data_IF_849519903371
#
_entry.id   IF_849519903371
#
_cell.length_a   1.000
_cell.length_b   1.000
_cell.length_c   1.000
_cell.angle_alpha   90.00
_cell.angle_beta   90.00
_cell.angle_gamma   90.00
#
_symmetry.space_group_name_H-M   'P 1'
#
loop_
_entity.id
_entity.type
_entity.pdbx_description
1 polymer ?
#
# COMPACT_ATOMS: atom_id res chain seq x y z
N UNK A 1 -31.52 -1.99 30.59
CA UNK A 1 -30.06 -1.87 29.89
C UNK A 1 -29.63 -3.71 29.32
N UNK A 2 -30.20 -3.99 28.59
CA UNK A 2 -29.86 -5.54 27.78
C UNK A 2 -28.10 -5.51 27.32
N UNK A 3 -27.26 -6.52 28.18
CA UNK A 3 -26.09 -6.19 28.34
C UNK A 3 -25.50 -7.11 26.71
N UNK A 4 -25.57 -7.37 25.75
CA UNK A 4 -25.13 -7.52 24.82
C UNK A 4 -23.69 -8.31 24.97
N UNK A 5 -23.46 -10.15 25.48
CA UNK A 5 -22.54 -10.56 25.70
C UNK A 5 -22.54 -11.30 24.19
N UNK A 6 -23.23 -11.64 22.91
CA UNK A 6 -22.27 -13.14 22.22
C UNK A 6 -22.55 -12.52 21.13
N UNK A 7 -21.90 -12.52 19.76
CA UNK A 7 -21.67 -12.41 18.52
C UNK A 7 -21.97 -13.42 17.54
N UNK A 8 -22.90 -13.45 16.24
CA UNK A 8 -22.72 -14.77 15.25
C UNK A 8 -22.10 -14.18 14.23
N UNK A 9 -21.12 -14.64 13.86
CA UNK A 9 -20.74 -14.69 12.90
C UNK A 9 -21.29 -15.50 11.51
N UNK A 10 -22.37 -15.07 10.73
CA UNK A 10 -22.69 -15.92 9.92
C UNK A 10 -22.34 -15.49 8.16
N UNK A 11 -22.72 -15.96 7.04
CA UNK A 11 -23.08 -15.24 5.96
C UNK A 11 -24.25 -14.77 5.77
N UNK A 12 -23.93 -13.14 4.61
CA UNK A 12 -25.16 -12.50 4.40
C UNK A 12 -26.43 -13.18 4.19
N UNK A 13 -26.13 -14.28 3.37
CA UNK A 13 -27.62 -14.79 2.94
C UNK A 13 -28.10 -15.10 4.07
N UNK A 14 -27.79 -15.52 6.03
CA UNK A 14 -28.50 -15.98 6.69
C UNK A 14 -28.81 -14.54 7.80
N UNK A 15 -28.72 -13.14 6.83
CA UNK A 15 -29.09 -12.03 7.47
C UNK A 15 -30.20 -11.20 7.20
N UNK A 16 -31.10 -12.57 7.26
CA UNK A 16 -32.68 -12.01 7.22
C UNK A 16 -33.58 -10.95 8.22
N UNK A 17 -34.39 -10.37 7.57
CA UNK A 17 -34.94 -9.81 9.16
C UNK A 17 -35.74 -11.02 9.81
N UNK A 18 -36.10 -11.73 9.92
CA UNK A 18 -36.71 -13.07 10.89
C UNK A 18 -35.45 -13.27 11.20
N UNK A 19 -34.30 -13.75 10.76
CA UNK A 19 -33.65 -14.17 11.45
C UNK A 19 -32.79 -13.60 12.79
N UNK A 20 -32.52 -12.01 12.14
CA UNK A 20 -31.96 -10.94 13.44
C UNK A 20 -33.04 -10.80 14.00
N UNK A 21 -34.18 -10.85 14.00
CA UNK A 21 -35.10 -10.24 15.42
C UNK A 21 -35.30 -11.49 16.25
N UNK A 22 -35.44 -12.94 15.70
CA UNK A 22 -34.64 -14.06 16.30
C UNK A 22 -33.47 -13.99 17.48
N UNK A 23 -32.40 -13.46 16.76
CA UNK A 23 -31.49 -13.28 17.21
C UNK A 23 -31.39 -12.02 18.58
N UNK A 24 -31.91 -11.03 17.88
CA UNK A 24 -32.14 -10.06 18.90
C UNK A 24 -33.07 -10.03 20.33
N UNK A 25 -34.26 -11.26 19.88
CA UNK A 25 -34.84 -11.39 21.30
C UNK A 25 -33.70 -12.51 22.18
N UNK A 26 -33.19 -12.98 21.39
CA UNK A 26 -31.65 -14.19 22.12
C UNK A 26 -30.99 -13.32 22.92
N UNK A 27 -30.85 -12.17 22.28
CA UNK A 27 -29.69 -11.34 23.21
C UNK A 27 -28.34 -10.87 22.20
N UNK A 28 -28.04 -11.84 21.17
CA UNK A 28 -27.24 -12.12 20.22
C UNK A 28 -27.01 -10.75 19.47
N UNK A 29 -25.70 -10.52 18.95
CA UNK A 29 -25.76 -9.34 17.97
C UNK A 29 -25.10 -10.16 16.63
N UNK A 30 -25.92 -10.00 15.48
CA UNK A 30 -25.23 -10.37 14.09
C UNK A 30 -23.97 -9.88 13.84
N UNK A 31 -23.28 -10.35 13.46
CA UNK A 31 -21.49 -9.70 13.00
C UNK A 31 -21.51 -9.44 11.45
N UNK A 32 -22.10 -10.00 10.82
CA UNK A 32 -22.54 -9.44 9.53
C UNK A 32 -22.85 -7.86 8.55
N UNK A 33 -22.88 -7.47 7.67
CA UNK A 33 -23.19 -6.26 7.31
C UNK A 33 -24.73 -6.12 7.73
N UNK A 34 -24.95 -4.50 8.36
CA UNK A 34 -26.44 -4.18 8.58
C UNK A 34 -27.47 -4.41 7.46
N UNK A 35 -28.66 -4.49 7.60
CA UNK A 35 -29.65 -4.34 6.67
C UNK A 35 -30.25 -2.85 6.36
N UNK A 36 -30.27 -2.29 5.32
CA UNK A 36 -30.44 -0.81 4.78
C UNK A 36 -29.68 0.21 4.55
N UNK A 37 -30.06 1.22 4.83
CA UNK A 37 -29.02 2.55 4.74
C UNK A 37 -27.97 2.65 5.47
N UNK A 38 -26.67 2.62 4.83
CA UNK A 38 -25.32 2.84 5.87
C UNK A 38 -25.64 3.78 6.75
N UNK A 39 -25.34 3.74 7.86
CA UNK A 39 -25.06 4.89 8.51
C UNK A 39 -24.37 6.16 8.40
N UNK A 40 -25.06 7.46 8.59
CA UNK A 40 -24.22 8.71 8.37
C UNK A 40 -22.81 7.97 9.09
N UNK A 41 -21.66 8.85 8.51
CA UNK A 41 -20.08 8.69 8.72
C UNK A 41 -19.97 9.49 9.68
N UNK A 42 -19.74 9.00 11.10
CA UNK A 42 -19.40 9.20 11.82
C UNK A 42 -17.89 9.11 12.34
N UNK A 43 -16.83 10.16 12.91
CA UNK A 43 -15.47 10.42 13.35
C UNK A 43 -14.95 8.61 13.82
N UNK A 44 -15.47 8.26 14.32
CA UNK A 44 -15.34 6.88 15.01
C UNK A 44 -15.47 5.58 14.19
N UNK A 45 -15.89 5.46 12.97
CA UNK A 45 -16.62 5.20 11.87
C UNK A 45 -15.44 4.93 10.88
N UNK A 46 -15.35 6.58 10.84
CA UNK A 46 -14.11 6.72 9.83
C UNK A 46 -12.60 6.06 10.24
N UNK A 47 -12.22 5.62 11.10
CA UNK A 47 -11.00 5.08 10.84
C UNK A 47 -11.14 3.87 10.33
N UNK A 48 -12.00 2.82 10.97
CA UNK A 48 -12.00 1.59 11.00
C UNK A 48 -12.82 1.01 9.55
N UNK A 49 -13.32 2.25 8.77
CA UNK A 49 -13.23 2.22 7.36
C UNK A 49 -12.33 2.33 6.94
N UNK A 50 -11.53 3.00 7.06
CA UNK A 50 -10.08 3.78 6.03
C UNK A 50 -9.20 2.71 6.29
N UNK A 51 -8.90 1.33 7.32
CA UNK A 51 -8.65 0.20 7.49
C UNK A 51 -8.93 -0.74 6.29
N UNK A 52 -10.24 -1.20 6.58
CA UNK A 52 -11.07 -2.14 5.46
C UNK A 52 -10.94 -2.07 4.62
N UNK A 53 -10.79 -0.78 3.42
CA UNK A 53 -10.85 -0.47 1.74
C UNK A 53 -9.39 -0.83 1.30
N UNK A 54 -8.16 -0.83 1.72
CA UNK A 54 -6.98 -1.59 0.84
C UNK A 54 -6.90 -2.90 1.18
N UNK A 55 -7.96 -3.66 2.75
CA UNK A 55 -7.46 -5.15 2.40
C UNK A 55 -8.52 -5.64 1.65
N UNK A 56 -9.92 -5.30 1.62
CA UNK A 56 -10.98 -5.75 0.51
C UNK A 56 -9.99 -5.79 -0.58
N UNK A 57 -9.87 -4.06 -1.24
CA UNK A 57 -8.97 -4.55 -2.41
C UNK A 57 -7.82 -5.55 -2.75
N UNK A 58 -7.07 -5.56 -1.90
CA UNK A 58 -6.19 -6.87 -1.94
C UNK A 58 -6.64 -8.02 -1.55
N UNK A 59 -7.76 -8.47 -1.23
CA UNK A 59 -8.27 -9.79 -1.36
C UNK A 59 -9.01 -9.74 -2.70
N UNK A 60 -9.36 -8.78 -3.34
CA UNK A 60 -10.13 -9.00 -4.55
C UNK A 60 -9.24 -8.90 -5.57
N UNK A 61 -7.81 -8.21 -5.56
CA UNK A 61 -6.74 -8.80 -6.32
C UNK A 61 -5.75 -9.86 -6.34
N UNK A 62 -5.78 -10.53 -5.12
CA UNK A 62 -5.90 -11.78 -4.63
C UNK A 62 -6.57 -13.07 -5.01
N UNK A 63 -8.13 -12.75 -5.50
CA UNK A 63 -9.02 -13.33 -6.12
C UNK A 63 -8.94 -13.19 -7.63
N UNK A 64 -8.84 -12.33 -8.10
CA UNK A 64 -8.58 -12.11 -9.50
C UNK A 64 -7.60 -12.41 -10.19
N UNK A 65 -6.12 -12.07 -9.93
CA UNK A 65 -4.75 -11.99 -10.27
C UNK A 65 -3.91 -13.05 -9.70
N UNK A 66 -4.44 -13.80 -8.40
CA UNK A 66 -3.46 -15.27 -8.28
C UNK A 66 -4.66 -16.01 -7.83
N UNK A 67 -5.56 -16.40 -8.22
CA UNK A 67 -6.30 -16.82 -8.25
C UNK A 67 -6.84 -18.18 -7.09
N UNK A 68 -6.79 -16.87 -6.22
CA UNK A 68 -7.42 -17.32 -4.47
C UNK A 68 -8.77 -17.95 -4.82
N UNK A 69 -9.53 -17.33 -5.22
CA UNK A 69 -11.07 -18.33 -5.59
C UNK A 69 -10.81 -19.69 -6.50
N UNK A 70 -9.65 -19.91 -6.96
CA UNK A 70 -10.08 -21.66 -7.60
C UNK A 70 -8.88 -22.31 -7.48
N UNK A 71 -8.11 -22.39 -5.78
CA UNK A 71 -7.59 -23.64 -5.23
C UNK A 71 -8.02 -24.88 -5.17
N UNK A 72 -6.89 -25.44 -6.06
CA UNK A 72 -7.20 -27.02 -6.37
C UNK A 72 -6.97 -28.22 -5.72
N UNK A 73 -6.32 -27.45 -4.43
CA UNK A 73 -6.12 -28.46 -3.54
C UNK A 73 -7.34 -28.89 -3.05
N UNK A 74 -7.46 -30.15 -2.70
CA UNK A 74 -8.51 -31.33 -2.13
C UNK A 74 -8.39 -31.67 -0.39
N UNK A 75 -7.30 -31.43 0.14
CA UNK A 75 -6.62 -31.59 1.43
C UNK A 75 -6.77 -30.23 2.02
N UNK A 76 -7.11 -30.17 3.19
CA UNK A 76 -6.60 -29.07 4.25
C UNK A 76 -5.21 -28.59 4.26
N UNK A 77 -4.53 -29.29 4.57
CA UNK A 77 -3.29 -29.02 4.73
C UNK A 77 -2.62 -28.54 3.15
N UNK A 78 -2.51 -29.06 2.47
CA UNK A 78 -2.73 -28.50 1.12
C UNK A 78 -2.81 -27.13 0.54
N UNK A 79 -4.34 -27.06 0.82
CA UNK A 79 -4.97 -25.97 0.79
C UNK A 79 -4.24 -24.83 1.26
N UNK A 80 -4.40 -24.85 2.59
CA UNK A 80 -3.48 -24.29 3.35
C UNK A 80 -1.74 -23.82 2.80
N UNK A 81 -1.58 -24.86 2.73
CA UNK A 81 0.70 -24.18 1.84
C UNK A 81 0.03 -23.58 0.76
N UNK A 82 -0.67 -23.67 -0.28
CA UNK A 82 -0.97 -23.06 -1.37
C UNK A 82 -1.44 -21.60 -0.70
N UNK A 83 -2.29 -21.16 -0.22
CA UNK A 83 -3.07 -19.98 0.49
C UNK A 83 -1.93 -19.01 0.69
N UNK A 84 -0.72 -19.45 1.67
CA UNK A 84 0.10 -19.21 2.54
C UNK A 84 1.22 -18.78 1.04
N UNK A 85 1.60 -19.87 0.14
CA UNK A 85 2.65 -19.29 -0.98
C UNK A 85 1.72 -18.21 -1.62
N UNK A 86 1.13 -18.11 -1.95
CA UNK A 86 0.21 -17.26 -2.65
C UNK A 86 0.46 -15.89 -1.91
N UNK A 87 -0.30 -15.57 -0.82
CA UNK A 87 0.18 -14.58 0.30
C UNK A 87 1.80 -14.03 0.05
N UNK A 88 2.77 -14.74 0.42
CA UNK A 88 4.20 -14.42 0.58
C UNK A 88 4.25 -14.00 -1.16
N UNK A 89 4.17 -14.62 -2.29
CA UNK A 89 4.31 -14.27 -3.58
C UNK A 89 4.29 -12.66 -3.54
N UNK A 90 2.78 -12.65 -3.17
CA UNK A 90 2.65 -11.12 -3.27
C UNK A 90 3.30 -9.86 -2.20
N UNK A 91 3.31 -10.82 -1.25
CA UNK A 91 4.03 -9.79 -0.25
C UNK A 91 5.54 -9.23 -0.71
N UNK A 92 6.25 -10.74 -1.71
CA UNK A 92 7.27 -10.25 -1.93
C UNK A 92 7.48 -9.41 -3.49
N UNK A 93 5.95 -9.18 -4.49
CA UNK A 93 6.15 -8.54 -5.12
C UNK A 93 6.15 -6.67 -4.36
N UNK A 94 5.58 -6.74 -3.70
CA UNK A 94 5.38 -5.29 -2.74
C UNK A 94 6.76 -4.89 -2.46
N UNK A 95 7.39 -5.81 -1.28
CA UNK A 95 8.59 -5.56 -1.45
C UNK A 95 9.93 -5.19 -1.99
N UNK A 96 9.71 -5.98 -3.55
CA UNK A 96 10.43 -5.70 -4.57
C UNK A 96 10.48 -4.31 -5.50
N UNK A 97 9.14 -4.15 -5.37
CA UNK A 97 8.74 -2.92 -5.55
C UNK A 97 9.25 -1.56 -5.52
N UNK A 98 9.27 -1.81 -3.66
CA UNK A 98 9.75 -0.96 -2.99
C UNK A 98 11.14 -0.44 -2.72
N UNK A 99 12.15 -1.61 -2.78
CA UNK A 99 12.95 -1.83 -3.13
C UNK A 99 13.56 -0.81 -4.38
N UNK A 100 12.94 -1.57 -5.42
CA UNK A 100 13.07 -0.78 -6.80
C UNK A 100 13.15 1.03 -6.65
N UNK A 101 12.06 1.75 -5.76
CA UNK A 101 11.67 2.68 -5.98
C UNK A 101 12.94 3.56 -5.22
N UNK A 102 13.04 2.63 -3.45
CA UNK A 102 14.50 3.08 -3.11
C UNK A 102 15.90 3.61 -3.75
N UNK A 103 16.03 2.30 -4.49
CA UNK A 103 17.38 2.47 -5.36
C UNK A 103 16.72 3.79 -6.47
N UNK A 104 16.11 3.77 -7.47
CA UNK A 104 15.25 4.69 -8.05
C UNK A 104 16.23 5.73 -7.68
N UNK A 105 15.19 6.06 -6.10
CA UNK A 105 15.56 7.54 -5.60
C UNK A 105 16.88 7.80 -5.14
N UNK A 106 17.81 6.55 -4.83
CA UNK A 106 19.01 6.90 -4.04
C UNK A 106 19.92 7.17 -5.30
N UNK A 107 19.63 6.37 -6.46
CA UNK A 107 20.65 6.67 -7.86
C UNK A 107 20.38 8.30 -8.40
N UNK A 108 19.01 8.40 -8.48
CA UNK A 108 18.44 10.28 -8.85
C UNK A 108 19.49 10.81 -7.96
N UNK A 109 19.22 10.94 -6.50
CA UNK A 109 19.60 11.61 -5.57
C UNK A 109 21.45 11.90 -5.48
N UNK A 110 21.84 11.05 -5.79
CA UNK A 110 23.32 11.20 -5.87
C UNK A 110 23.78 11.54 -7.47
N UNK A 111 22.75 11.24 -8.57
CA UNK A 111 23.39 11.76 -10.11
C UNK A 111 23.35 13.32 -10.01
N UNK A 112 22.09 14.00 -9.52
CA UNK A 112 21.82 15.46 -8.99
C UNK A 112 22.83 15.92 -7.95
N UNK A 113 23.19 15.36 -7.21
CA UNK A 113 25.02 16.23 -6.72
C UNK A 113 25.71 16.18 -7.44
N UNK A 114 26.11 14.80 -8.06
CA UNK A 114 27.23 14.65 -8.89
C UNK A 114 27.66 15.87 -10.09
N UNK A 115 26.05 15.71 -10.61
CA UNK A 115 26.12 17.24 -11.42
C UNK A 115 26.20 18.28 -11.17
N UNK A 116 25.31 18.94 -9.42
CA UNK A 116 25.76 19.88 -9.08
C UNK A 116 27.16 20.07 -9.08
N UNK A 117 27.44 18.88 -8.50
CA UNK A 117 29.47 19.50 -8.46
C UNK A 117 30.31 19.91 -9.24
N UNK A 118 29.91 18.87 -10.52
CA UNK A 118 30.60 19.10 -11.62
C UNK A 118 30.91 20.23 -12.70
N UNK A 119 28.87 20.70 -12.24
CA UNK A 119 28.79 22.10 -12.33
C UNK A 119 29.64 23.19 -11.88
N UNK A 120 29.78 22.89 -11.20
CA UNK A 120 30.49 23.73 -9.92
C UNK A 120 32.06 23.78 -10.03
N UNK A 121 32.27 22.71 -10.63
CA UNK A 121 34.27 22.80 -10.80
C UNK A 121 34.14 22.77 -11.83
N UNK A 122 33.44 22.72 -13.06
CA UNK A 122 33.66 23.58 -14.33
C UNK A 122 33.48 25.21 -14.53
N UNK A 123 32.32 25.52 -13.75
CA UNK A 123 32.54 27.08 -13.83
C UNK A 123 33.28 28.00 -13.09
N UNK A 124 34.53 26.84 -11.64
CA UNK A 124 35.43 27.35 -11.10
C UNK A 124 36.40 27.59 -12.41
N UNK A 125 36.38 25.85 -12.69
CA UNK A 125 37.95 26.20 -14.30
C UNK A 125 38.07 26.97 -14.98
N UNK A 126 36.51 27.31 -15.57
CA UNK A 126 36.38 28.78 -16.58
C UNK A 126 36.56 29.91 -16.14
N UNK A 127 36.12 29.94 -14.72
CA UNK A 127 36.46 31.30 -13.83
C UNK A 127 38.06 31.51 -14.40
N UNK A 128 38.91 30.61 -13.73
CA UNK A 128 40.40 30.60 -13.38
C UNK A 128 40.99 30.20 -14.93
N UNK A 129 40.53 29.49 -16.16
CA UNK A 129 41.19 30.00 -17.20
C UNK A 129 41.01 31.61 -17.84
N UNK A 130 39.87 31.84 -17.59
CA UNK A 130 39.31 33.24 -18.10
C UNK A 130 40.09 34.60 -17.70
N UNK A 131 40.42 34.05 -16.38
CA UNK A 131 41.52 34.79 -15.60
C UNK A 131 43.27 35.20 -16.15
N UNK A 132 43.20 34.06 -16.39
CA UNK A 132 44.86 33.53 -17.44
C UNK A 132 45.03 34.54 -18.61
N UNK A 133 43.96 34.02 -19.16
CA UNK A 133 43.83 34.45 -20.84
C UNK A 133 43.57 35.74 -20.84
N UNK A 134 43.17 36.66 -19.78
CA UNK A 134 43.02 37.98 -19.86
C UNK A 134 44.41 38.39 -19.36
N UNK A 135 45.01 38.06 -18.20
CA UNK A 135 46.28 38.12 -17.49
C UNK A 135 47.07 38.42 -18.86
N UNK A 136 47.27 37.02 -19.67
CA UNK A 136 48.29 37.55 -20.60
C UNK A 136 48.34 38.46 -21.76
N UNK A 137 47.15 38.83 -22.38
CA UNK A 137 46.72 39.76 -22.97
C UNK A 137 47.14 41.25 -22.54
N UNK A 138 47.11 41.22 -21.26
CA UNK A 138 47.54 42.67 -20.84
C UNK A 138 49.21 42.84 -20.69
N UNK A 139 49.92 41.97 -20.96
CA UNK A 139 50.79 42.29 -21.09
C UNK A 139 51.91 42.34 -22.30
N UNK A 140 51.32 41.75 -23.29
CA UNK A 140 51.59 42.60 -24.97
C UNK A 140 51.52 43.65 -25.26
N UNK A 141 52.75 44.50 -25.18
CA UNK A 141 52.74 45.82 -25.85
C UNK A 141 52.66 45.98 -27.12
N UNK A 142 51.78 47.21 -27.58
CA UNK A 142 51.38 47.91 -28.49
C UNK A 142 52.31 48.16 -29.43
#
# INVERSE_FOLDING_TARGET
MATIRQVVLADQIYGSRANRNYLKEKGVRFGGKRMGRPPKETEENKERLRDRIPIEGKFGQGKNGYRLNYIRARLQRTSEAWINCIFLVINLMVLLRKLQEQLENLFFSRSLRLRKLLKHIATRLWAFFGQNVRASLAVLPV
#
